data_IF_625432702810
#
_entry.id   IF_625432702810
#
_cell.length_a   1.000
_cell.length_b   1.000
_cell.length_c   1.000
_cell.angle_alpha   90.00
_cell.angle_beta   90.00
_cell.angle_gamma   90.00
#
_symmetry.space_group_name_H-M   'P 1'
#
loop_
_entity.id
_entity.type
_entity.pdbx_description
1 polymer ?
#
# COMPACT_ATOMS: atom_id res chain seq x y z
N UNK A 1 37.33 -58.93 28.84
CA UNK A 1 38.24 -59.07 30.03
C UNK A 1 39.24 -57.80 29.81
N UNK A 2 38.91 -56.64 30.47
CA UNK A 2 39.52 -55.25 30.15
C UNK A 2 41.54 -55.86 30.89
N UNK A 3 41.94 -54.90 29.61
CA UNK A 3 42.72 -53.61 29.93
C UNK A 3 44.24 -53.88 29.37
N UNK A 4 45.16 -52.85 28.67
CA UNK A 4 45.22 -51.61 29.71
C UNK A 4 46.56 -50.69 28.78
N UNK A 5 46.54 -49.58 29.08
CA UNK A 5 47.48 -48.76 28.63
C UNK A 5 47.72 -47.65 27.32
N UNK A 6 47.77 -46.71 28.00
CA UNK A 6 48.31 -45.41 26.66
C UNK A 6 50.12 -45.14 27.09
N UNK A 7 51.06 -44.55 26.17
CA UNK A 7 50.95 -43.02 26.39
C UNK A 7 51.77 -42.64 24.93
N UNK A 8 52.00 -41.82 24.47
CA UNK A 8 52.77 -40.79 24.22
C UNK A 8 53.44 -40.42 22.86
N UNK A 9 53.68 -39.72 22.03
CA UNK A 9 54.23 -38.70 20.92
C UNK A 9 55.92 -38.67 20.78
N UNK A 10 56.12 -38.55 19.24
CA UNK A 10 56.53 -37.61 18.82
C UNK A 10 57.20 -38.15 17.36
N UNK A 11 57.34 -36.79 16.66
CA UNK A 11 57.55 -36.48 14.83
C UNK A 11 58.60 -37.43 14.50
N UNK A 12 58.30 -37.28 13.00
CA UNK A 12 59.48 -36.53 12.24
C UNK A 12 60.36 -37.68 11.47
N UNK A 13 60.69 -38.62 10.50
CA UNK A 13 61.82 -39.22 10.06
C UNK A 13 61.44 -39.13 8.11
N UNK A 14 61.71 -37.87 7.60
CA UNK A 14 61.86 -38.85 5.62
C UNK A 14 62.75 -39.79 5.59
N UNK A 15 61.86 -40.03 4.98
CA UNK A 15 62.43 -41.23 3.61
C UNK A 15 61.30 -41.61 2.36
N UNK A 16 60.17 -41.38 2.03
CA UNK A 16 59.35 -41.48 1.29
C UNK A 16 59.01 -40.71 0.48
N UNK A 17 59.70 -38.96 0.48
CA UNK A 17 59.84 -37.99 -0.64
C UNK A 17 60.78 -38.25 -1.30
N UNK A 18 60.80 -39.35 -2.35
CA UNK A 18 61.95 -39.11 -3.59
C UNK A 18 61.34 -39.98 -4.68
N UNK A 19 60.20 -41.22 -3.98
CA UNK A 19 60.01 -41.79 -5.61
C UNK A 19 58.69 -42.05 -6.30
N UNK A 20 58.09 -40.92 -5.18
CA UNK A 20 56.69 -40.02 -6.31
C UNK A 20 56.64 -39.18 -7.13
N UNK A 21 57.72 -37.88 -7.47
CA UNK A 21 58.03 -37.28 -7.90
C UNK A 21 58.11 -37.48 -9.91
N UNK A 22 58.25 -38.68 -9.85
CA UNK A 22 58.50 -38.93 -11.46
C UNK A 22 57.46 -39.11 -12.00
N UNK A 23 56.09 -39.15 -11.86
CA UNK A 23 54.90 -39.46 -12.71
C UNK A 23 53.82 -38.48 -12.04
N UNK A 24 54.28 -37.09 -11.62
CA UNK A 24 53.21 -36.19 -11.98
C UNK A 24 53.91 -35.32 -12.49
N UNK A 25 55.05 -35.38 -13.50
CA UNK A 25 54.92 -34.12 -14.55
C UNK A 25 54.87 -34.18 -16.07
N UNK A 26 53.53 -35.17 -16.25
CA UNK A 26 52.86 -35.54 -17.33
C UNK A 26 51.34 -35.39 -17.18
N UNK A 27 50.89 -34.10 -15.93
CA UNK A 27 49.65 -34.10 -16.52
C UNK A 27 49.45 -32.43 -16.20
N UNK A 28 50.54 -31.56 -16.93
CA UNK A 28 49.91 -30.04 -17.03
C UNK A 28 49.86 -29.39 -18.36
N UNK A 29 48.53 -29.01 -18.44
CA UNK A 29 48.03 -28.21 -20.13
C UNK A 29 47.40 -28.77 -20.94
N UNK A 30 46.43 -29.68 -20.58
CA UNK A 30 45.16 -29.33 -21.52
C UNK A 30 44.35 -28.50 -20.63
N UNK A 31 43.70 -27.23 -21.24
CA UNK A 31 42.54 -26.65 -21.17
C UNK A 31 42.16 -26.24 -19.63
N UNK A 32 42.95 -25.06 -18.98
CA UNK A 32 42.18 -23.94 -18.39
C UNK A 32 41.88 -22.56 -19.83
N UNK A 33 42.50 -22.89 -20.79
CA UNK A 33 41.81 -21.53 -21.72
C UNK A 33 40.83 -21.72 -22.04
N UNK A 34 39.93 -23.20 -22.16
CA UNK A 34 38.91 -23.05 -22.52
C UNK A 34 37.47 -22.87 -21.68
N UNK A 35 37.88 -22.72 -20.71
CA UNK A 35 36.77 -22.61 -19.57
C UNK A 35 36.65 -20.51 -19.43
N UNK A 36 37.79 -19.76 -19.50
CA UNK A 36 37.61 -18.61 -19.41
C UNK A 36 36.94 -18.01 -20.72
N UNK A 37 37.35 -18.75 -22.19
CA UNK A 37 36.15 -18.34 -23.20
C UNK A 37 34.93 -18.55 -23.10
N UNK A 38 34.42 -20.00 -22.75
CA UNK A 38 32.76 -19.85 -22.30
C UNK A 38 32.48 -19.14 -21.15
N UNK A 39 33.46 -18.41 -19.98
CA UNK A 39 32.71 -17.84 -19.38
C UNK A 39 32.50 -16.37 -19.81
N UNK A 40 33.54 -16.08 -20.79
CA UNK A 40 33.62 -14.85 -21.41
C UNK A 40 32.62 -14.57 -22.15
N UNK A 41 32.13 -15.56 -23.07
CA UNK A 41 30.61 -16.12 -23.74
C UNK A 41 29.75 -15.89 -23.14
N UNK A 42 29.76 -16.56 -21.72
CA UNK A 42 28.34 -16.66 -20.84
C UNK A 42 28.06 -14.97 -20.68
N UNK A 43 29.28 -14.87 -20.17
CA UNK A 43 29.43 -12.83 -19.77
C UNK A 43 28.79 -11.66 -20.41
N UNK A 44 29.05 -12.26 -21.87
CA UNK A 44 28.72 -11.33 -23.07
C UNK A 44 26.79 -11.77 -22.80
N UNK A 45 26.62 -13.16 -22.96
CA UNK A 45 25.16 -13.25 -22.90
C UNK A 45 24.49 -12.59 -22.35
N UNK A 46 25.40 -12.62 -20.86
CA UNK A 46 24.31 -11.99 -19.48
C UNK A 46 24.34 -10.45 -19.65
N UNK A 47 25.88 -9.77 -20.53
CA UNK A 47 25.35 -8.44 -20.84
C UNK A 47 24.79 -7.87 -21.48
N UNK A 48 24.40 -8.43 -22.80
CA UNK A 48 23.20 -8.45 -23.71
C UNK A 48 22.07 -8.88 -22.97
N UNK A 49 21.65 -9.05 -21.88
CA UNK A 49 20.73 -9.87 -21.47
C UNK A 49 20.32 -8.09 -20.02
N UNK A 50 21.49 -7.82 -19.65
CA UNK A 50 21.41 -6.66 -18.34
C UNK A 50 20.69 -5.26 -19.44
N UNK A 51 19.66 -5.15 -18.45
CA UNK A 51 19.02 -3.79 -19.03
C UNK A 51 20.13 -2.35 -19.16
N UNK A 52 19.96 -2.41 -20.87
CA UNK A 52 20.68 -1.21 -20.79
C UNK A 52 20.39 0.03 -20.02
N UNK A 53 21.76 0.62 -18.98
CA UNK A 53 21.80 1.28 -18.35
C UNK A 53 20.97 2.98 -18.70
N UNK A 54 20.04 3.53 -18.08
CA UNK A 54 19.12 4.42 -18.57
C UNK A 54 19.61 5.25 -17.74
N UNK A 55 19.78 6.32 -18.61
CA UNK A 55 20.27 7.77 -17.75
C UNK A 55 19.08 8.56 -17.47
N UNK A 56 17.74 8.19 -17.93
CA UNK A 56 16.36 8.72 -17.88
C UNK A 56 15.65 8.09 -16.53
N UNK A 57 14.88 8.50 -15.88
CA UNK A 57 14.31 8.36 -14.98
C UNK A 57 13.32 7.81 -14.90
N UNK A 58 13.10 6.30 -14.89
CA UNK A 58 12.30 5.35 -15.29
C UNK A 58 10.95 5.80 -15.33
N UNK A 59 10.25 5.58 -16.13
CA UNK A 59 8.73 6.12 -16.33
C UNK A 59 7.34 5.35 -15.80
N UNK A 60 7.58 4.05 -15.35
CA UNK A 60 7.05 3.19 -15.16
C UNK A 60 5.72 3.80 -14.13
N UNK A 61 4.55 3.12 -14.52
CA UNK A 61 3.77 4.01 -13.34
C UNK A 61 2.28 2.89 -13.63
N UNK A 62 2.59 2.00 -14.37
CA UNK A 62 1.44 0.98 -15.08
C UNK A 62 2.09 -0.48 -14.69
N UNK A 63 1.44 -1.16 -13.76
CA UNK A 63 1.88 -1.92 -12.92
C UNK A 63 1.30 -3.86 -13.20
N UNK A 64 1.70 -4.57 -13.17
CA UNK A 64 1.08 -5.96 -13.19
C UNK A 64 1.23 -5.92 -11.56
N UNK A 65 0.07 -6.69 -11.20
CA UNK A 65 -0.13 -7.72 -9.50
C UNK A 65 1.11 -8.09 -8.66
N UNK A 66 1.56 -7.44 -8.10
CA UNK A 66 2.64 -8.31 -7.07
C UNK A 66 2.55 -9.57 -6.82
N UNK A 67 3.36 -10.50 -7.16
CA UNK A 67 3.14 -11.64 -6.23
C UNK A 67 1.79 -12.63 -6.25
N UNK A 68 2.06 -13.87 -5.15
CA UNK A 68 0.57 -15.21 -5.35
C UNK A 68 0.23 -14.56 -4.15
N UNK A 69 0.64 -13.41 -3.25
CA UNK A 69 -0.75 -13.27 -1.57
C UNK A 69 -1.59 -12.20 -2.31
N UNK A 70 -1.42 -11.55 -3.26
CA UNK A 70 -2.64 -10.86 -3.94
C UNK A 70 -3.57 -11.67 -4.85
N UNK A 71 -2.84 -12.82 -5.12
CA UNK A 71 -3.91 -13.61 -6.19
C UNK A 71 -4.53 -14.48 -5.12
N UNK A 72 -4.94 -14.51 -4.22
CA UNK A 72 -6.07 -14.59 -3.03
C UNK A 72 -7.49 -14.75 -3.61
N UNK A 73 -7.06 -13.29 -3.74
CA UNK A 73 -8.34 -12.87 -4.42
C UNK A 73 -8.58 -12.21 -5.87
N UNK A 74 -7.92 -13.13 -6.91
CA UNK A 74 -7.80 -12.72 -8.08
C UNK A 74 -9.07 -11.25 -8.64
N UNK A 75 -10.28 -11.88 -8.22
CA UNK A 75 -11.30 -10.96 -8.86
C UNK A 75 -11.05 -9.93 -8.46
N UNK A 76 -10.53 -9.63 -7.05
CA UNK A 76 -10.03 -7.71 -7.14
C UNK A 76 -9.36 -6.97 -7.66
N UNK A 77 -8.71 -7.81 -8.76
CA UNK A 77 -7.84 -6.50 -9.52
C UNK A 77 -8.02 -7.36 -10.81
N UNK A 78 -8.84 -8.01 -11.35
CA UNK A 78 -9.46 -8.36 -12.54
C UNK A 78 -10.65 -7.84 -13.19
N UNK A 79 -10.64 -7.02 -14.29
CA UNK A 79 -11.45 -6.57 -14.72
C UNK A 79 -12.87 -7.43 -15.09
N UNK A 80 -13.75 -6.56 -14.38
CA UNK A 80 -15.14 -7.38 -15.10
C UNK A 80 -16.29 -7.04 -16.10
N UNK A 81 -16.08 -5.68 -16.64
CA UNK A 81 -17.34 -5.11 -17.71
C UNK A 81 -16.00 -4.53 -18.65
N UNK A 82 -15.24 -3.45 -18.37
CA UNK A 82 -14.50 -2.86 -19.30
C UNK A 82 -12.58 -2.91 -19.27
N UNK A 83 -11.96 -3.26 -20.40
CA UNK A 83 -10.94 -3.53 -20.43
C UNK A 83 -10.07 -2.06 -20.90
N UNK A 84 -8.95 -1.49 -20.10
CA UNK A 84 -8.68 -0.44 -20.25
C UNK A 84 -6.95 -0.36 -20.46
N UNK A 85 -6.40 -0.05 -21.57
CA UNK A 85 -5.09 -0.36 -21.76
C UNK A 85 -4.27 -1.86 -22.20
N UNK A 86 -3.08 -1.67 -22.31
CA UNK A 86 -2.83 -3.24 -23.11
C UNK A 86 -3.11 -4.85 -22.38
N UNK A 87 -3.04 -4.83 -21.09
CA UNK A 87 -3.15 -5.85 -20.59
C UNK A 87 -4.25 -6.76 -20.16
N UNK A 88 -5.26 -5.66 -20.71
CA UNK A 88 -6.88 -6.84 -20.91
C UNK A 88 -7.01 -6.73 -22.05
N UNK A 89 -6.07 -5.79 -23.12
CA UNK A 89 -6.67 -5.82 -24.06
C UNK A 89 -7.38 -7.01 -25.28
N UNK A 90 -8.17 -6.83 -26.51
CA UNK A 90 -8.35 -8.17 -26.79
C UNK A 90 -9.42 -9.19 -26.09
N UNK A 91 -9.34 -8.85 -25.05
CA UNK A 91 -10.17 -10.51 -24.27
C UNK A 91 -11.55 -10.55 -24.75
N UNK A 92 -11.89 -11.51 -24.88
CA UNK A 92 -13.14 -11.76 -25.72
C UNK A 92 -14.37 -11.41 -25.09
N UNK A 93 -13.82 -11.54 -23.89
CA UNK A 93 -15.38 -10.98 -22.43
C UNK A 93 -15.64 -9.35 -22.49
N UNK A 94 -14.56 -8.97 -23.10
CA UNK A 94 -14.84 -7.63 -23.60
C UNK A 94 -15.12 -7.02 -24.51
N UNK A 95 -15.70 -7.57 -25.64
CA UNK A 95 -15.92 -6.84 -27.07
C UNK A 95 -17.01 -6.28 -27.08
N UNK A 96 -18.12 -6.55 -25.88
CA UNK A 96 -19.01 -5.80 -26.38
C UNK A 96 -18.82 -4.30 -25.43
N UNK A 97 -17.79 -4.29 -24.65
CA UNK A 97 -17.32 -2.79 -24.15
C UNK A 97 -16.46 -2.16 -25.25
N UNK A 98 -16.09 -2.74 -26.09
CA UNK A 98 -14.95 -2.37 -27.55
C UNK A 98 -15.99 -1.18 -28.15
N UNK A 99 -16.93 -1.70 -28.88
CA UNK A 99 -18.20 -1.35 -29.28
C UNK A 99 -18.95 0.47 -28.82
N UNK A 100 -18.66 0.07 -27.19
CA UNK A 100 -19.37 0.94 -26.52
C UNK A 100 -18.39 2.35 -26.46
N UNK A 101 -17.48 1.93 -26.31
CA UNK A 101 -16.08 2.74 -25.99
C UNK A 101 -15.66 3.54 -27.80
N UNK A 102 -16.19 2.96 -28.84
CA UNK A 102 -16.17 3.98 -30.03
C UNK A 102 -17.63 4.76 -30.27
N UNK A 103 -18.76 4.13 -29.51
CA UNK A 103 -19.82 5.00 -29.57
C UNK A 103 -19.60 6.67 -28.30
N UNK A 104 -18.37 6.53 -27.86
CA UNK A 104 -17.93 7.76 -26.76
C UNK A 104 -17.32 8.59 -27.71
N UNK A 105 -15.98 7.80 -28.09
CA UNK A 105 -15.30 8.49 -29.20
C UNK A 105 -15.90 9.17 -30.05
N UNK A 106 -17.34 8.76 -30.77
CA UNK A 106 -18.26 8.76 -32.34
C UNK A 106 -18.42 10.67 -31.38
N UNK A 107 -19.48 10.08 -30.15
CA UNK A 107 -19.76 11.22 -29.50
C UNK A 107 -19.02 12.57 -29.29
N UNK A 108 -17.58 12.62 -28.61
CA UNK A 108 -16.89 13.47 -28.43
C UNK A 108 -16.50 14.19 -29.83
N UNK A 109 -16.44 12.98 -30.83
CA UNK A 109 -16.17 13.70 -32.10
C UNK A 109 -16.87 14.58 -32.81
N UNK A 110 -18.55 13.97 -32.56
CA UNK A 110 -19.28 14.97 -33.32
C UNK A 110 -19.43 16.02 -32.35
N UNK A 111 -19.62 16.24 -31.23
CA UNK A 111 -19.57 17.45 -30.46
C UNK A 111 -18.41 18.35 -31.25
N UNK A 112 -17.16 18.16 -31.25
CA UNK A 112 -16.63 19.22 -32.20
C UNK A 112 -16.10 20.24 -31.14
N UNK A 113 -15.73 19.81 -29.68
CA UNK A 113 -15.72 21.42 -28.49
C UNK A 113 -14.43 22.63 -29.35
N UNK A 114 -13.70 21.57 -29.67
CA UNK A 114 -12.79 22.81 -30.21
C UNK A 114 -12.25 22.59 -31.83
N UNK A 115 -11.65 23.50 -32.42
CA UNK A 115 -11.38 23.60 -34.21
C UNK A 115 -10.58 22.40 -33.85
N UNK A 116 -9.24 21.99 -32.84
CA UNK A 116 -8.59 21.30 -32.59
C UNK A 116 -9.21 19.56 -32.67
N UNK A 117 -10.00 19.31 -32.52
CA UNK A 117 -11.11 18.21 -32.08
C UNK A 117 -10.84 17.48 -33.59
N UNK A 118 -10.43 16.51 -33.57
CA UNK A 118 -10.09 15.57 -35.11
C UNK A 118 -9.45 14.54 -34.52
N UNK A 119 -9.87 13.08 -34.99
CA UNK A 119 -9.28 12.07 -35.12
C UNK A 119 -7.83 11.85 -35.39
N UNK A 120 -7.83 12.01 -36.69
CA UNK A 120 -6.42 12.84 -37.06
C UNK A 120 -5.41 13.22 -36.48
N UNK A 121 -5.69 13.96 -35.98
CA UNK A 121 -5.14 15.12 -34.43
C UNK A 121 -4.93 13.71 -33.28
N UNK A 122 -5.68 13.39 -32.50
CA UNK A 122 -5.52 12.53 -31.89
C UNK A 122 -4.20 11.41 -32.14
N UNK A 123 -4.49 10.85 -32.88
CA UNK A 123 -3.90 9.75 -33.59
C UNK A 123 -2.85 10.09 -33.62
N UNK A 124 -2.30 11.27 -34.37
CA UNK A 124 -1.40 12.15 -34.54
C UNK A 124 -0.32 12.44 -33.13
N UNK A 125 -0.70 13.06 -31.98
CA UNK A 125 -0.58 13.04 -31.17
C UNK A 125 -0.33 11.60 -30.05
N UNK A 126 -0.71 10.81 -30.34
CA UNK A 126 -0.36 9.98 -29.24
C UNK A 126 0.35 9.22 -29.49
N UNK A 127 0.74 9.07 -31.31
CA UNK A 127 1.49 8.54 -32.28
C UNK A 127 3.36 8.60 -32.00
N UNK A 128 2.94 10.36 -31.47
CA UNK A 128 4.23 11.07 -31.58
C UNK A 128 5.01 11.30 -29.87
N UNK A 129 3.95 10.33 -28.66
CA UNK A 129 4.52 9.78 -27.81
C UNK A 129 4.52 8.47 -27.62
N UNK A 130 4.25 7.08 -28.32
CA UNK A 130 4.23 6.02 -28.33
C UNK A 130 5.32 5.04 -27.61
N UNK A 131 6.62 6.06 -27.59
CA UNK A 131 7.84 5.51 -26.85
C UNK A 131 7.49 5.56 -25.50
N UNK A 132 7.41 7.09 -25.09
CA UNK A 132 7.33 6.89 -23.83
C UNK A 132 6.28 6.07 -23.57
N UNK A 133 4.71 6.35 -23.73
CA UNK A 133 3.86 5.49 -23.48
C UNK A 133 3.90 4.24 -23.09
N UNK A 134 4.70 3.51 -24.25
CA UNK A 134 5.40 2.18 -23.42
C UNK A 134 5.98 1.83 -22.21
N UNK A 135 7.12 2.64 -22.38
CA UNK A 135 7.49 2.89 -21.25
C UNK A 135 7.35 3.12 -19.90
N UNK A 136 5.91 3.40 -19.76
CA UNK A 136 5.38 3.53 -18.93
C UNK A 136 4.75 1.93 -18.06
N UNK A 137 4.38 1.41 -18.57
CA UNK A 137 4.39 -0.22 -18.49
C UNK A 137 5.44 -1.14 -17.78
N UNK A 138 5.21 -1.60 -16.50
CA UNK A 138 6.32 -2.77 -16.40
C UNK A 138 6.74 -3.75 -16.85
N UNK A 139 5.86 -4.39 -17.48
CA UNK A 139 6.09 -5.57 -18.29
C UNK A 139 5.53 -5.65 -19.85
N UNK A 140 6.29 -5.96 -20.89
CA UNK A 140 6.59 -5.82 -21.94
C UNK A 140 4.83 -6.59 -22.46
N UNK A 141 4.25 -5.94 -23.68
CA UNK A 141 3.16 -6.63 -24.33
C UNK A 141 3.28 -6.95 -25.60
N UNK A 142 2.84 -7.69 -26.38
CA UNK A 142 2.97 -7.77 -28.20
C UNK A 142 1.96 -7.12 -28.24
N UNK A 143 1.52 -5.63 -28.49
CA UNK A 143 0.91 -4.67 -29.56
C UNK A 143 1.30 -3.97 -30.26
N UNK A 144 1.12 -4.20 -32.41
CA UNK A 144 1.68 -3.49 -33.12
C UNK A 144 1.36 -2.21 -33.01
N UNK A 145 2.22 -1.20 -33.60
CA UNK A 145 2.33 0.52 -33.43
C UNK A 145 0.60 0.84 -33.72
N UNK A 146 0.10 0.43 -34.60
CA UNK A 146 -1.57 0.83 -34.94
C UNK A 146 -2.08 0.72 -33.58
N UNK A 147 -2.28 -0.91 -33.30
CA UNK A 147 -3.20 -1.15 -32.32
C UNK A 147 -2.78 -0.54 -31.32
N UNK A 148 -1.55 0.16 -30.48
CA UNK A 148 -2.03 0.48 -29.40
C UNK A 148 -2.31 1.87 -29.54
N UNK A 149 -1.71 2.71 -30.47
CA UNK A 149 -2.25 4.43 -30.61
C UNK A 149 -3.64 3.97 -30.48
N UNK A 150 -4.40 3.35 -31.72
CA UNK A 150 -5.84 2.90 -31.45
C UNK A 150 -6.21 2.76 -29.88
N UNK A 151 -5.66 1.98 -29.51
CA UNK A 151 -5.92 1.79 -28.38
C UNK A 151 -6.18 2.47 -27.01
N UNK A 152 -5.08 3.53 -27.08
CA UNK A 152 -4.69 4.71 -26.24
C UNK A 152 -6.01 5.61 -26.65
N UNK A 153 -5.70 6.22 -28.07
CA UNK A 153 -7.19 6.68 -28.19
C UNK A 153 -8.19 6.88 -27.86
N UNK A 154 -8.78 5.72 -28.22
CA UNK A 154 -10.38 5.10 -27.84
C UNK A 154 -10.46 4.87 -26.49
N UNK A 155 -10.26 4.16 -25.41
CA UNK A 155 -9.90 3.77 -24.35
C UNK A 155 -9.69 5.35 -23.44
N UNK A 156 -8.54 6.29 -23.72
CA UNK A 156 -8.53 7.78 -23.71
C UNK A 156 -9.75 8.41 -23.62
N UNK A 157 -10.41 8.55 -24.65
CA UNK A 157 -11.61 9.34 -24.93
C UNK A 157 -12.89 8.54 -24.55
N UNK A 158 -12.96 7.54 -24.00
CA UNK A 158 -13.98 6.95 -23.77
C UNK A 158 -13.98 7.44 -21.43
N UNK A 159 -12.72 7.24 -21.53
CA UNK A 159 -12.75 8.05 -19.75
C UNK A 159 -12.99 9.30 -19.97
N UNK A 160 -12.17 10.15 -20.64
CA UNK A 160 -12.69 11.83 -20.51
C UNK A 160 -14.20 11.64 -20.86
N UNK A 161 -14.67 11.18 -21.80
CA UNK A 161 -16.23 11.34 -22.25
C UNK A 161 -16.80 10.95 -20.85
N UNK A 162 -16.56 9.55 -20.06
CA UNK A 162 -17.77 8.95 -19.16
C UNK A 162 -17.31 10.08 -17.43
N UNK A 163 -15.67 10.61 -18.11
CA UNK A 163 -15.86 11.91 -16.39
C UNK A 163 -16.73 13.00 -16.41
N UNK A 164 -16.79 13.30 -17.59
CA UNK A 164 -17.40 14.86 -18.10
C UNK A 164 -18.82 14.40 -18.35
N UNK A 165 -19.47 13.29 -18.03
CA UNK A 165 -21.01 13.23 -18.17
C UNK A 165 -21.48 13.88 -16.48
N UNK A 166 -23.03 14.94 -16.57
CA UNK A 166 -23.12 15.66 -15.29
C UNK A 166 -24.08 14.36 -14.47
N UNK A 167 -23.74 13.88 -13.14
CA UNK A 167 -23.91 12.76 -12.51
C UNK A 167 -23.69 11.74 -13.16
N UNK A 168 -23.33 11.10 -12.94
CA UNK A 168 -23.05 9.63 -13.19
C UNK A 168 -24.49 8.49 -13.25
N UNK A 169 -25.50 9.03 -14.19
CA UNK A 169 -26.70 8.56 -14.20
C UNK A 169 -26.46 7.76 -15.36
N UNK A 170 -25.96 6.97 -14.91
CA UNK A 170 -25.72 5.25 -15.72
C UNK A 170 -26.39 3.98 -15.18
N UNK A 171 -27.25 3.53 -15.36
CA UNK A 171 -28.02 2.25 -14.64
C UNK A 171 -27.09 1.17 -13.55
N UNK A 172 -27.53 0.53 -12.90
CA UNK A 172 -26.80 0.02 -11.57
C UNK A 172 -25.86 -1.00 -11.61
N UNK A 173 -25.00 -0.96 -12.84
CA UNK A 173 -24.07 -1.34 -13.09
C UNK A 173 -22.69 -0.20 -13.20
N UNK A 174 -22.91 0.81 -12.67
CA UNK A 174 -22.05 2.08 -12.79
C UNK A 174 -20.91 1.70 -11.99
N UNK A 175 -21.28 1.09 -10.72
CA UNK A 175 -20.34 0.69 -9.50
C UNK A 175 -19.31 -0.13 -10.04
N UNK A 176 -19.54 -1.13 -10.67
CA UNK A 176 -18.68 -1.85 -11.17
C UNK A 176 -17.64 -1.72 -12.46
N UNK A 177 -18.28 -0.69 -13.33
CA UNK A 177 -17.44 0.29 -14.00
C UNK A 177 -16.06 0.70 -13.49
N UNK A 178 -16.67 1.81 -12.75
CA UNK A 178 -15.78 2.92 -11.67
C UNK A 178 -14.69 1.71 -11.25
N UNK A 179 -15.13 0.45 -10.83
CA UNK A 179 -13.98 -0.19 -10.02
C UNK A 179 -13.18 -0.68 -10.97
N UNK A 180 -13.36 -1.22 -12.38
CA UNK A 180 -12.63 -1.20 -13.43
C UNK A 180 -11.55 -0.27 -13.68
N UNK A 181 -12.22 0.89 -14.17
CA UNK A 181 -11.43 2.00 -13.83
C UNK A 181 -10.07 2.33 -13.17
N UNK A 182 -10.23 1.57 -11.59
CA UNK A 182 -9.45 1.81 -10.92
C UNK A 182 -8.77 0.76 -10.48
N UNK A 183 -8.65 -0.35 -11.36
CA UNK A 183 -7.88 -1.39 -10.98
C UNK A 183 -5.86 -1.34 -11.38
N UNK A 184 -5.21 -2.03 -11.12
CA UNK A 184 -4.10 -1.59 -10.77
C UNK A 184 -3.14 -1.86 -12.04
N UNK A 185 -4.15 -2.75 -12.79
CA UNK A 185 -3.43 -3.64 -14.30
C UNK A 185 -4.67 -2.80 -15.35
N UNK A 186 -5.18 -1.96 -15.50
CA UNK A 186 -6.33 -1.61 -16.43
C UNK A 186 -6.42 0.05 -16.30
N UNK A 187 -5.37 0.36 -16.46
CA UNK A 187 -4.55 1.62 -16.47
C UNK A 187 -3.89 2.49 -17.78
N UNK A 188 -4.29 3.38 -18.20
CA UNK A 188 -3.43 4.72 -19.11
C UNK A 188 -2.65 5.24 -18.58
N UNK A 189 -1.22 6.03 -18.85
CA UNK A 189 -0.87 6.98 -18.87
C UNK A 189 -1.56 7.92 -18.51
N UNK A 190 -1.17 8.49 -17.33
CA UNK A 190 -1.75 10.34 -17.28
C UNK A 190 -1.77 11.37 -18.55
N UNK A 191 -0.45 10.79 -19.60
CA UNK A 191 -0.16 11.25 -20.47
C UNK A 191 -1.15 11.90 -21.60
N UNK A 192 -1.75 10.19 -21.69
CA UNK A 192 -2.76 10.16 -22.56
C UNK A 192 -3.76 11.33 -22.30
N UNK A 193 -4.82 10.90 -20.96
CA UNK A 193 -5.67 11.87 -20.64
C UNK A 193 -5.44 13.02 -21.15
N UNK A 194 -4.28 13.72 -20.53
CA UNK A 194 -4.04 14.98 -20.39
C UNK A 194 -3.62 15.60 -21.93
N UNK A 195 -3.04 14.36 -23.08
CA UNK A 195 -3.07 14.71 -24.37
C UNK A 195 -4.36 15.30 -24.72
N UNK A 196 -5.50 14.23 -24.62
CA UNK A 196 -6.42 14.16 -24.91
C UNK A 196 -7.60 15.27 -24.66
N UNK A 197 -7.40 15.17 -23.02
CA UNK A 197 -7.97 16.57 -22.76
C UNK A 197 -8.00 17.87 -23.35
N UNK A 198 -6.64 18.02 -23.09
CA UNK A 198 -6.25 19.51 -23.65
C UNK A 198 -6.28 19.78 -25.49
N UNK A 199 -6.41 18.82 -26.46
CA UNK A 199 -7.50 18.65 -27.48
C UNK A 199 -8.81 19.20 -27.81
N UNK A 200 -9.61 18.76 -26.51
CA UNK A 200 -11.06 18.11 -26.51
C UNK A 200 -11.54 19.28 -25.12
N UNK A 201 -10.73 19.74 -24.69
CA UNK A 201 -11.17 20.74 -23.66
C UNK A 201 -11.92 22.08 -24.15
N UNK A 202 -13.07 22.19 -23.51
CA UNK A 202 -14.33 23.93 -23.45
C UNK A 202 -13.27 24.78 -22.78
N UNK A 203 -13.65 26.06 -22.79
CA UNK A 203 -13.40 27.19 -22.31
C UNK A 203 -13.36 27.07 -20.80
N UNK A 204 -14.79 26.57 -20.14
CA UNK A 204 -15.36 26.82 -18.89
C UNK A 204 -15.22 25.68 -18.36
N UNK A 205 -14.31 24.51 -18.60
CA UNK A 205 -14.07 23.47 -18.25
C UNK A 205 -13.22 23.31 -16.85
N UNK A 206 -13.44 22.51 -16.19
CA UNK A 206 -12.59 22.26 -15.05
C UNK A 206 -11.28 21.72 -15.03
N UNK A 207 -10.67 21.55 -14.71
CA UNK A 207 -9.27 21.23 -14.88
C UNK A 207 -9.61 19.48 -15.00
N UNK A 208 -8.79 18.67 -15.60
CA UNK A 208 -8.73 17.43 -15.53
C UNK A 208 -8.72 16.07 -14.23
N UNK A 209 -8.13 16.96 -13.22
CA UNK A 209 -7.91 15.82 -12.47
C UNK A 209 -8.85 16.57 -11.18
N UNK A 210 -9.89 17.43 -11.59
CA UNK A 210 -10.94 17.77 -11.28
C UNK A 210 -12.33 16.82 -11.11
N UNK A 211 -12.06 16.42 -12.72
CA UNK A 211 -13.32 15.51 -13.04
C UNK A 211 -12.96 13.74 -12.46
N UNK A 212 -11.84 13.87 -12.26
CA UNK A 212 -11.49 12.24 -11.05
C UNK A 212 -11.75 12.41 -10.28
N UNK A 213 -12.25 13.60 -9.25
CA UNK A 213 -12.35 13.84 -7.75
C UNK A 213 -13.80 12.66 -7.03
N UNK A 214 -14.68 12.75 -8.27
CA UNK A 214 -15.95 11.56 -8.13
C UNK A 214 -16.24 10.17 -7.91
N UNK A 215 -14.29 9.91 -8.79
CA UNK A 215 -13.83 8.05 -8.85
C UNK A 215 -14.14 7.43 -7.75
N UNK A 216 -13.72 8.02 -6.96
CA UNK A 216 -13.30 7.21 -5.67
C UNK A 216 -14.64 7.30 -4.27
N UNK A 217 -15.59 7.96 -4.78
CA UNK A 217 -16.73 7.93 -3.81
C UNK A 217 -16.60 8.96 -2.60
N UNK A 218 -15.45 9.50 -2.44
CA UNK A 218 -14.57 9.85 -0.96
C UNK A 218 -14.44 11.56 -1.54
N UNK A 219 -14.70 12.16 -0.28
CA UNK A 219 -14.56 13.55 -0.24
C UNK A 219 -13.26 13.72 -0.11
N UNK A 220 -12.77 14.85 -1.08
CA UNK A 220 -11.32 15.49 -1.32
C UNK A 220 -10.58 16.87 -1.11
N UNK A 221 -9.91 17.55 -0.67
CA UNK A 221 -9.26 18.10 -0.86
C UNK A 221 -8.62 19.35 -2.93
N UNK A 222 -8.56 19.90 -2.99
CA UNK A 222 -7.89 19.87 -4.15
C UNK A 222 -6.42 19.98 -4.03
N UNK A 223 -5.17 19.33 -4.79
CA UNK A 223 -4.20 19.30 -4.62
C UNK A 223 -3.83 20.46 -6.17
N UNK A 224 -2.95 21.44 -5.80
CA UNK A 224 -2.39 22.35 -6.74
C UNK A 224 -1.38 22.35 -7.54
N UNK A 225 -0.25 20.90 -7.04
CA UNK A 225 0.91 20.71 -7.55
C UNK A 225 1.42 19.30 -7.44
N UNK A 226 0.63 18.54 -8.54
CA UNK A 226 1.15 16.93 -8.02
C UNK A 226 1.54 16.70 -9.55
N UNK A 227 1.97 15.83 -9.42
CA UNK A 227 2.37 15.23 -11.30
C UNK A 227 1.78 14.00 -10.95
N UNK A 228 0.10 13.76 -11.28
CA UNK A 228 -0.32 12.68 -11.87
C UNK A 228 0.30 11.68 -12.60
N UNK A 229 0.58 10.14 -12.45
CA UNK A 229 0.94 9.01 -13.45
C UNK A 229 0.06 8.47 -14.20
N UNK A 230 -1.27 8.27 -13.42
CA UNK A 230 -2.06 7.34 -14.26
C UNK A 230 -3.98 8.08 -13.41
N UNK A 231 -4.76 7.16 -13.30
CA UNK A 231 -5.96 7.45 -12.61
C UNK A 231 -5.91 7.29 -11.65
N UNK A 232 -5.52 5.58 -11.11
CA UNK A 232 -5.06 5.53 -9.76
C UNK A 232 -4.33 5.73 -9.15
N UNK A 233 -3.40 6.87 -9.57
CA UNK A 233 -2.33 7.74 -9.07
C UNK A 233 -3.21 8.84 -8.24
N UNK A 234 -4.02 9.13 -9.50
CA UNK A 234 -4.70 10.33 -8.57
C UNK A 234 -5.92 10.64 -7.70
N UNK A 235 -6.21 9.22 -7.88
CA UNK A 235 -7.20 8.82 -6.40
C UNK A 235 -6.47 8.64 -5.56
N UNK A 236 -5.50 8.39 -5.37
CA UNK A 236 -4.82 7.91 -4.06
C UNK A 236 -3.93 9.25 -4.02
N UNK A 237 -3.56 10.20 -4.72
CA UNK A 237 -2.90 11.67 -4.49
C UNK A 237 -4.22 12.41 -4.10
N UNK A 238 -5.71 12.30 -4.45
CA UNK A 238 -6.86 12.73 -3.50
C UNK A 238 -6.97 12.41 -2.22
N UNK A 239 -6.89 11.06 -2.24
CA UNK A 239 -7.13 10.49 -0.64
C UNK A 239 -5.84 10.69 0.10
N UNK A 240 -4.82 10.91 0.28
CA UNK A 240 -3.74 11.19 0.90
C UNK A 240 -3.29 12.43 1.14
N UNK A 241 -3.60 13.90 0.16
CA UNK A 241 -3.70 14.70 0.29
C UNK A 241 -1.94 15.50 0.27
N UNK A 242 -1.90 16.23 0.95
CA UNK A 242 -0.80 17.22 0.81
C UNK A 242 0.20 16.79 2.27
N UNK A 243 -0.43 15.88 3.00
CA UNK A 243 0.41 15.18 4.08
C UNK A 243 1.86 14.12 3.43
N UNK A 244 2.10 13.42 2.58
CA UNK A 244 2.91 13.16 1.80
C UNK A 244 4.23 13.72 2.39
N UNK A 245 4.58 14.74 2.19
CA UNK A 245 5.36 15.43 2.51
C UNK A 245 5.89 15.93 3.44
N UNK A 246 5.31 16.27 4.64
CA UNK A 246 5.06 16.67 5.90
C UNK A 246 5.51 15.95 7.21
N UNK A 247 4.90 14.83 6.70
CA UNK A 247 5.52 13.76 8.19
C UNK A 247 6.45 12.67 7.57
N UNK A 248 7.51 12.50 9.15
CA UNK A 248 7.67 11.48 9.47
C UNK A 248 7.44 10.25 9.26
N UNK A 249 8.48 9.72 8.50
CA UNK A 249 8.30 8.28 8.33
C UNK A 249 9.19 7.02 9.19
N UNK A 250 9.02 6.29 10.13
CA UNK A 250 9.48 5.78 11.32
C UNK A 250 9.44 4.36 10.58
N UNK A 251 10.67 3.16 11.16
CA UNK A 251 10.48 2.06 11.22
C UNK A 251 9.83 1.35 12.10
N UNK A 252 9.76 2.04 13.35
CA UNK A 252 9.26 2.20 14.50
C UNK A 252 7.71 1.55 14.37
N UNK A 253 7.11 0.79 14.28
CA UNK A 253 5.87 0.35 14.03
C UNK A 253 5.67 -0.10 15.35
N UNK A 254 4.74 0.66 16.14
CA UNK A 254 4.14 0.42 17.84
C UNK A 254 2.44 0.37 17.63
N UNK A 255 2.02 -1.34 17.88
CA UNK A 255 1.04 -1.51 17.77
C UNK A 255 0.22 -0.59 18.91
N UNK A 256 -1.06 -0.04 18.53
CA UNK A 256 -2.17 0.83 19.26
C UNK A 256 -3.67 -0.23 19.51
N UNK A 257 -4.03 0.31 21.04
CA UNK A 257 -5.25 -0.50 21.81
C UNK A 257 -6.05 0.14 20.30
N UNK A 258 -7.70 -1.00 20.70
CA UNK A 258 -8.27 -1.10 20.00
C UNK A 258 -9.20 0.49 20.67
N UNK A 259 -10.54 0.78 19.43
CA UNK A 259 -11.31 2.17 19.79
C UNK A 259 -11.99 1.85 21.45
N UNK A 260 -12.46 0.21 21.69
CA UNK A 260 -13.05 0.02 22.95
C UNK A 260 -12.11 0.33 24.47
N UNK A 261 -10.47 -0.56 23.98
CA UNK A 261 -9.58 -0.18 25.07
C UNK A 261 -9.33 1.29 25.03
N UNK A 262 -9.20 2.43 24.27
CA UNK A 262 -9.34 3.70 24.20
C UNK A 262 -10.17 4.61 25.18
N UNK A 263 -11.39 4.07 24.71
CA UNK A 263 -12.61 4.53 25.28
C UNK A 263 -12.60 4.20 26.17
N UNK A 264 -12.26 3.24 26.93
CA UNK A 264 -12.30 2.58 29.03
C UNK A 264 -11.34 3.90 29.22
N UNK A 265 -10.03 4.13 28.59
CA UNK A 265 -8.97 5.04 29.56
C UNK A 265 -9.62 6.62 29.59
N UNK A 266 -10.47 6.77 28.79
CA UNK A 266 -11.28 7.88 28.75
C UNK A 266 -10.70 9.18 27.34
N UNK A 267 -10.13 8.32 26.16
CA UNK A 267 -9.82 8.65 24.84
C UNK A 267 -11.17 8.38 24.42
N UNK A 268 -11.21 9.54 23.01
CA UNK A 268 -12.68 10.59 23.05
C UNK A 268 -11.88 10.58 21.38
N UNK A 269 -13.02 9.88 20.40
CA UNK A 269 -13.13 10.22 18.93
C UNK A 269 -14.20 11.09 18.36
N UNK A 270 -13.67 11.72 17.56
CA UNK A 270 -14.30 12.57 16.81
C UNK A 270 -14.52 12.24 15.40
N UNK A 271 -15.52 12.92 14.72
CA UNK A 271 -15.26 12.92 13.16
C UNK A 271 -14.33 14.52 12.86
N UNK A 272 -13.45 14.19 12.16
CA UNK A 272 -12.97 15.06 11.65
C UNK A 272 -13.43 16.24 10.99
N UNK A 273 -12.66 17.75 10.70
CA UNK A 273 -14.11 19.05 9.56
C UNK A 273 -14.03 18.01 7.94
N UNK A 274 -15.41 18.43 7.41
CA UNK A 274 -15.04 18.13 5.86
C UNK A 274 -14.37 18.05 5.13
N UNK A 275 -13.42 18.88 5.57
CA UNK A 275 -11.98 19.44 4.43
C UNK A 275 -10.96 18.73 5.03
N UNK A 276 -10.68 17.73 5.55
CA UNK A 276 -9.38 17.15 5.50
C UNK A 276 -9.37 15.85 4.85
N UNK A 277 -7.90 15.80 4.40
CA UNK A 277 -8.07 14.60 3.69
C UNK A 277 -7.93 13.24 4.45
N UNK A 278 -8.40 11.65 3.73
CA UNK A 278 -8.88 10.47 4.01
C UNK A 278 -7.37 10.07 5.84
N UNK A 279 -6.10 10.19 5.21
CA UNK A 279 -5.06 10.24 5.94
C UNK A 279 -4.51 11.23 7.03
N UNK A 280 -5.54 12.38 7.20
CA UNK A 280 -5.13 13.63 8.15
C UNK A 280 -5.66 12.94 9.53
N UNK A 281 -5.61 11.69 9.79
CA UNK A 281 -5.75 11.37 11.02
C UNK A 281 -4.79 11.83 12.17
N UNK A 282 -5.59 12.64 13.52
CA UNK A 282 -4.61 13.25 14.46
C UNK A 282 -4.57 12.65 15.98
N UNK A 283 -4.33 13.06 16.77
CA UNK A 283 -4.46 12.75 18.42
C UNK A 283 -3.65 13.82 18.84
N UNK A 284 -4.75 14.52 19.53
CA UNK A 284 -3.99 15.62 20.98
C UNK A 284 -3.77 14.76 22.00
N UNK A 285 -2.83 14.50 22.64
CA UNK A 285 -2.47 14.25 23.80
C UNK A 285 -2.49 15.19 25.02
N UNK A 286 -3.55 16.25 24.67
CA UNK A 286 -3.67 16.97 26.39
C UNK A 286 -5.05 16.31 26.33
N UNK A 287 -5.40 16.87 25.82
CA UNK A 287 -7.23 15.94 25.85
C UNK A 287 -7.35 14.97 25.68
N UNK A 288 -6.68 14.29 24.88
CA UNK A 288 -7.31 12.61 24.52
C UNK A 288 -7.75 12.65 23.49
N UNK A 289 -8.17 13.44 22.72
CA UNK A 289 -9.26 13.17 21.57
C UNK A 289 -8.07 12.77 20.31
N UNK A 290 -8.95 11.63 19.60
CA UNK A 290 -8.51 11.19 17.96
C UNK A 290 -9.43 11.94 17.34
N UNK A 291 -8.96 12.60 16.19
CA UNK A 291 -10.07 13.34 14.96
C UNK A 291 -9.55 12.37 14.04
N UNK A 292 -10.34 11.53 13.13
CA UNK A 292 -10.53 10.45 12.14
C UNK A 292 -11.62 11.41 10.99
N UNK A 293 -10.68 11.12 9.93
CA UNK A 293 -11.61 11.95 8.56
C UNK A 293 -12.95 10.66 8.31
N UNK A 294 -13.93 11.48 8.25
CA UNK A 294 -15.43 10.39 8.06
C UNK A 294 -15.08 9.58 6.93
N UNK A 295 -15.11 8.62 6.66
CA UNK A 295 -15.38 7.54 5.44
C UNK A 295 -16.69 6.56 5.41
N UNK A 296 -16.96 6.93 4.07
CA UNK A 296 -17.63 5.71 3.85
C UNK A 296 -17.26 4.27 3.06
N UNK A 297 -17.99 3.24 3.39
CA UNK A 297 -17.69 2.15 3.49
C UNK A 297 -18.60 2.05 2.14
N UNK A 298 -18.17 1.09 0.94
CA UNK A 298 -19.64 0.72 0.36
C UNK A 298 -19.14 -0.94 -0.36
N UNK A 299 -19.77 -1.56 -1.11
CA UNK A 299 -18.94 -2.59 -1.89
C UNK A 299 -18.09 -2.94 -2.26
N UNK A 300 -17.12 -1.45 -3.32
CA UNK A 300 -15.70 -0.98 -4.02
C UNK A 300 -15.15 -0.39 -2.65
N UNK A 301 -15.22 -0.46 -2.10
CA UNK A 301 -14.05 0.22 -1.25
C UNK A 301 -13.53 -0.78 -1.08
N UNK A 302 -13.73 -2.26 -0.72
CA UNK A 302 -12.07 -2.68 -0.80
C UNK A 302 -11.53 -3.17 -1.61
N UNK A 303 -11.80 -3.37 -3.27
CA UNK A 303 -11.17 -3.32 -4.59
C UNK A 303 -10.52 -1.97 -4.81
N UNK A 304 -11.09 -0.85 -4.16
CA UNK A 304 -10.36 0.09 -4.18
C UNK A 304 -9.07 0.31 -3.49
N UNK A 305 -8.97 -0.52 -2.36
CA UNK A 305 -7.67 -0.21 -1.55
C UNK A 305 -6.96 -0.95 -1.20
N UNK A 306 -7.24 -2.75 -1.76
CA UNK A 306 -6.23 -3.35 -2.32
C UNK A 306 -5.64 -3.05 -3.90
N UNK A 307 -6.23 -2.17 -4.61
CA UNK A 307 -5.79 -1.42 -6.07
C UNK A 307 -4.70 -0.74 -5.22
N UNK A 308 -4.96 0.30 -4.39
CA UNK A 308 -3.77 1.33 -3.86
C UNK A 308 -2.54 0.79 -3.12
N UNK A 309 -3.34 -0.23 -2.53
CA UNK A 309 -2.11 -0.66 -1.46
C UNK A 309 -1.17 -1.73 -2.51
N UNK A 310 -1.20 -2.23 -3.54
CA UNK A 310 -0.70 -2.66 -4.32
C UNK A 310 0.30 -1.85 -4.99
N UNK A 311 -1.01 -0.86 -5.86
CA UNK A 311 0.00 0.76 -6.46
C UNK A 311 1.06 0.84 -5.30
N UNK A 312 0.79 1.38 -4.12
CA UNK A 312 2.20 2.03 -3.30
C UNK A 312 3.27 0.75 -3.41
N UNK A 313 2.99 -0.32 -2.99
CA UNK A 313 3.92 -1.62 -3.13
C UNK A 313 4.95 -1.51 -4.55
N UNK A 314 4.51 -0.84 -5.82
CA UNK A 314 4.97 -0.99 -7.17
C UNK A 314 5.94 0.07 -6.93
N UNK A 315 5.53 1.10 -6.26
CA UNK A 315 6.94 2.43 -6.38
C UNK A 315 7.93 2.47 -6.17
N UNK A 316 9.03 3.15 -6.65
CA UNK A 316 10.09 2.87 -6.27
C UNK A 316 9.89 3.83 -4.91
N UNK A 317 9.32 4.11 -4.18
CA UNK A 317 9.45 4.59 -2.64
C UNK A 317 8.36 4.00 -1.79
N UNK A 318 8.52 2.07 -2.07
CA UNK A 318 7.87 0.95 -1.39
C UNK A 318 7.59 1.41 0.32
N UNK A 319 8.67 1.66 0.73
CA UNK A 319 8.55 2.57 2.34
C UNK A 319 7.61 3.56 2.67
N UNK A 320 7.12 4.54 1.65
CA UNK A 320 5.87 5.20 2.07
C UNK A 320 4.73 4.92 1.20
N UNK A 321 3.85 4.11 2.10
CA UNK A 321 2.81 3.61 2.02
C UNK A 321 1.35 3.83 2.93
N UNK A 322 1.17 5.20 2.71
CA UNK A 322 0.28 5.80 3.19
C UNK A 322 -1.18 5.47 3.45
N UNK A 323 -1.67 5.03 2.25
CA UNK A 323 -2.83 3.80 1.92
C UNK A 323 -2.63 2.55 3.02
N UNK A 324 -1.53 2.03 2.74
CA UNK A 324 -1.71 0.75 3.90
C UNK A 324 -1.41 1.13 4.96
N UNK A 325 -0.48 2.08 5.41
CA UNK A 325 -0.70 2.73 6.77
C UNK A 325 -2.34 3.07 7.60
N UNK A 326 -3.11 3.39 6.27
CA UNK A 326 -4.08 3.34 6.91
C UNK A 326 -5.15 2.53 7.47
N UNK A 327 -4.90 1.76 6.62
CA UNK A 327 -5.70 0.41 6.52
C UNK A 327 -5.13 -0.53 7.66
N UNK A 328 -3.39 -0.34 8.00
CA UNK A 328 -3.28 -0.66 9.04
C UNK A 328 -3.08 -0.48 10.46
N UNK A 329 -3.78 0.98 10.20
CA UNK A 329 -4.16 1.93 11.66
C UNK A 329 -5.63 1.60 12.01
N UNK A 330 -7.01 1.92 10.96
CA UNK A 330 -7.92 1.14 11.23
C UNK A 330 -8.24 -0.22 12.09
N UNK A 331 -7.26 -0.92 10.83
CA UNK A 331 -7.46 -2.19 11.51
C UNK A 331 -6.56 -2.52 12.98
N UNK A 332 -6.38 -1.58 13.70
CA UNK A 332 -5.54 -2.01 14.76
C UNK A 332 -7.13 -1.59 15.89
N UNK A 333 -7.62 0.02 15.30
CA UNK A 333 -8.24 0.41 16.29
C UNK A 333 -9.84 -0.40 16.06
N UNK A 334 -10.16 -1.63 14.89
CA UNK A 334 -11.43 -2.02 14.68
C UNK A 334 -11.34 -3.51 14.96
N UNK A 335 -11.10 -3.87 16.15
CA UNK A 335 -11.14 -5.75 16.32
C UNK A 335 -12.23 -6.46 16.20
N UNK A 336 -13.35 -5.44 16.66
CA UNK A 336 -14.77 -6.24 17.25
C UNK A 336 -15.81 -5.37 16.43
N UNK A 337 -17.18 -5.99 16.10
CA UNK A 337 -18.24 -4.75 15.17
C UNK A 337 -18.69 -3.99 16.91
N UNK A 338 -18.16 -4.10 18.01
CA UNK A 338 -18.35 -2.89 19.19
C UNK A 338 -17.29 -1.91 19.27
N UNK A 339 -16.29 -2.07 18.42
CA UNK A 339 -15.08 -0.84 18.13
C UNK A 339 -15.73 -0.11 16.74
N UNK A 340 -15.92 -0.70 16.15
CA UNK A 340 -16.87 -0.21 14.52
C UNK A 340 -18.20 0.19 14.89
N UNK A 341 -19.28 -0.28 15.74
CA UNK A 341 -20.51 0.61 16.16
C UNK A 341 -20.55 2.09 16.61
N UNK A 342 -18.53 2.52 17.65
CA UNK A 342 -18.46 3.25 18.45
C UNK A 342 -17.85 4.06 17.73
N UNK A 343 -17.37 3.96 16.47
CA UNK A 343 -17.00 5.13 15.42
C UNK A 343 -18.12 5.44 14.19
N UNK A 344 -19.58 4.51 14.01
CA UNK A 344 -20.38 4.57 13.41
C UNK A 344 -21.80 5.75 14.30
N UNK A 345 -21.71 5.32 15.49
CA UNK A 345 -22.32 6.69 16.45
C UNK A 345 -21.68 7.65 16.52
N UNK A 346 -20.47 8.27 16.05
CA UNK A 346 -19.82 9.13 16.20
C UNK A 346 -19.76 9.84 15.16
N UNK A 347 -20.19 9.21 13.69
CA UNK A 347 -20.15 9.70 12.30
C UNK A 347 -18.77 9.70 11.68
N UNK A 348 -18.22 8.68 12.26
CA UNK A 348 -16.71 8.77 12.11
C UNK A 348 -16.46 7.42 10.67
N UNK A 349 -17.39 6.28 10.87
CA UNK A 349 -17.53 5.47 9.75
C UNK A 349 -19.04 5.13 8.95
N UNK A 350 -19.27 5.13 8.28
CA UNK A 350 -20.80 4.89 7.42
C UNK A 350 -20.40 3.32 6.97
N UNK A 351 -21.70 2.65 6.63
CA UNK A 351 -21.12 1.34 6.02
C UNK A 351 -22.40 0.92 5.12
N UNK A 352 -22.30 0.50 3.79
CA UNK A 352 -22.93 -0.47 3.37
C UNK A 352 -23.10 -1.91 3.48
N UNK A 353 -22.29 -2.39 3.52
CA UNK A 353 -21.93 -3.67 4.18
C UNK A 353 -22.45 -3.55 5.55
N UNK A 354 -22.49 -5.51 6.01
CA UNK A 354 -22.83 -5.94 7.53
C UNK A 354 -21.37 -5.12 8.34
N UNK A 355 -21.85 -5.28 9.61
CA UNK A 355 -20.58 -4.51 10.67
C UNK A 355 -19.58 -5.90 10.59
N UNK A 356 -19.83 -7.49 10.42
CA UNK A 356 -18.92 -8.56 10.61
C UNK A 356 -18.19 -8.06 9.03
N UNK A 357 -19.26 -7.94 7.58
CA UNK A 357 -18.17 -7.64 6.34
C UNK A 357 -17.18 -6.66 6.80
N UNK A 358 -17.83 -5.32 7.02
CA UNK A 358 -16.48 -4.04 7.28
C UNK A 358 -15.41 -4.41 8.66
N UNK A 359 -15.81 -5.04 9.50
CA UNK A 359 -14.68 -5.48 10.05
C UNK A 359 -14.17 -6.41 9.67
N UNK A 360 -14.41 -7.65 8.96
CA UNK A 360 -13.38 -8.05 8.00
C UNK A 360 -13.06 -7.63 7.14
N UNK A 361 -13.23 -6.78 6.49
CA UNK A 361 -12.61 -5.83 5.81
C UNK A 361 -11.03 -5.63 6.31
N UNK A 362 -11.30 -4.43 6.79
CA UNK A 362 -10.01 -4.24 7.66
C UNK A 362 -9.22 -5.15 7.94
N UNK A 363 -9.41 -5.99 8.93
CA UNK A 363 -8.32 -7.27 8.83
C UNK A 363 -8.01 -7.78 7.73
N UNK A 364 -8.76 -7.95 6.44
CA UNK A 364 -8.17 -8.65 5.05
C UNK A 364 -7.29 -7.84 4.38
N UNK A 365 -7.25 -6.56 4.86
CA UNK A 365 -6.63 -5.41 4.27
C UNK A 365 -5.21 -5.69 4.96
N UNK A 366 -5.04 -6.32 6.20
CA UNK A 366 -3.39 -6.28 6.47
C UNK A 366 -2.69 -7.32 5.61
N UNK A 367 -1.71 -6.84 4.77
CA UNK A 367 -0.64 -7.44 4.21
C UNK A 367 0.63 -8.01 5.29
N UNK A 368 0.71 -8.91 5.58
CA UNK A 368 2.14 -9.46 5.71
C UNK A 368 3.14 -9.08 5.18
N UNK A 369 3.92 -7.78 4.81
CA UNK A 369 5.05 -7.26 4.60
C UNK A 369 5.79 -6.82 5.54
N UNK A 370 7.05 -7.57 5.28
CA UNK A 370 8.42 -7.35 6.12
C UNK A 370 9.38 -5.97 6.54
N UNK A 371 8.85 -4.50 6.45
CA UNK A 371 9.08 -3.73 6.90
C UNK A 371 8.78 -2.15 6.15
N UNK A 372 7.74 -1.54 6.63
CA UNK A 372 6.98 -0.47 5.98
C UNK A 372 7.18 0.54 7.04
N UNK A 373 7.83 1.73 6.66
CA UNK A 373 7.98 2.85 7.37
C UNK A 373 6.21 3.31 7.48
N UNK A 374 5.78 3.39 8.49
CA UNK A 374 4.92 3.37 9.18
C UNK A 374 4.51 4.66 9.17
N UNK A 375 3.65 5.60 8.61
CA UNK A 375 2.96 6.59 8.40
C UNK A 375 2.43 7.30 9.48
N UNK A 376 1.88 6.59 10.32
CA UNK A 376 0.82 7.12 11.57
C UNK A 376 2.02 6.86 12.89
N UNK A 377 3.59 6.72 12.96
CA UNK A 377 4.44 5.86 13.95
C UNK A 377 4.58 7.22 15.01
N UNK A 378 4.23 8.57 14.88
CA UNK A 378 4.24 9.59 15.37
C UNK A 378 2.86 9.49 16.41
N UNK A 379 1.77 9.40 15.74
CA UNK A 379 0.65 9.18 16.17
C UNK A 379 0.29 8.29 17.28
N UNK A 380 0.69 6.84 16.49
CA UNK A 380 0.86 5.75 17.42
C UNK A 380 1.88 5.64 19.14
N UNK A 381 2.92 6.67 18.73
CA UNK A 381 3.41 6.81 20.24
C UNK A 381 2.56 7.79 20.96
N UNK A 382 1.90 8.81 20.50
CA UNK A 382 1.23 9.59 21.78
C UNK A 382 -0.09 9.10 22.09
N UNK A 383 -0.14 8.01 21.48
CA UNK A 383 -1.64 7.20 21.54
C UNK A 383 -1.60 6.54 22.97
N UNK A 384 -0.32 5.56 22.74
CA UNK A 384 0.57 4.68 23.71
C UNK A 384 1.03 5.47 24.58
N UNK A 385 1.57 6.87 24.43
CA UNK A 385 1.71 7.43 25.97
C UNK A 385 0.85 7.94 26.39
N UNK A 386 -0.19 8.14 26.28
CA UNK A 386 -1.69 8.30 26.76
C UNK A 386 -2.18 6.93 27.20
N UNK A 387 -2.29 6.30 26.71
CA UNK A 387 -2.69 4.94 27.30
C UNK A 387 -1.75 4.63 28.39
N UNK A 388 -0.57 4.11 28.44
CA UNK A 388 0.09 3.88 29.70
C UNK A 388 -0.28 4.99 29.96
N UNK A 389 0.33 6.04 30.46
CA UNK A 389 -0.47 7.60 31.48
C UNK A 389 -1.58 7.14 32.05
N UNK A 390 -3.12 7.15 31.36
CA UNK A 390 -4.12 7.26 32.04
C UNK A 390 -4.63 6.19 32.71
N UNK A 391 -3.90 4.90 31.99
CA UNK A 391 -4.41 3.53 32.44
C UNK A 391 -3.60 3.15 33.96
N UNK A 392 -2.37 3.65 34.32
CA UNK A 392 -1.84 3.36 35.42
C UNK A 392 -2.57 4.74 36.48
N UNK A 393 -3.12 5.53 36.29
CA UNK A 393 -3.60 6.67 36.38
C UNK A 393 -4.92 5.80 37.01
N UNK A 394 -5.96 5.23 36.15
CA UNK A 394 -6.98 4.57 36.81
C UNK A 394 -7.05 3.40 37.59
N UNK A 395 -6.01 2.57 37.33
CA UNK A 395 -5.94 1.51 37.68
C UNK A 395 -4.87 1.77 39.53
N UNK A 396 -4.12 2.80 39.47
CA UNK A 396 -3.90 3.23 40.82
C UNK A 396 -5.55 3.86 41.47
N UNK A 397 -5.83 4.13 40.86
CA UNK A 397 -7.38 4.56 41.62
C UNK A 397 -8.27 3.80 41.88
N UNK A 398 -8.34 2.67 40.87
CA UNK A 398 -8.99 1.41 41.91
C UNK A 398 -8.37 0.76 42.99
N UNK A 399 -7.23 0.94 42.72
CA UNK A 399 -6.71 0.43 43.91
C UNK A 399 -6.84 1.16 45.31
N UNK A 400 -6.72 2.26 44.98
CA UNK A 400 -7.22 3.56 45.94
C UNK A 400 -8.68 3.12 46.71
N UNK A 401 -9.53 3.15 45.42
CA UNK A 401 -10.87 3.04 46.06
C UNK A 401 -11.02 1.85 46.61
N UNK A 402 -10.72 0.58 46.15
CA UNK A 402 -11.29 -0.87 46.19
C UNK A 402 -10.50 -1.13 47.21
N UNK A 403 -9.05 -0.83 47.90
CA UNK A 403 -8.40 -1.11 49.29
C UNK A 403 -7.69 0.10 50.06
N UNK A 404 -7.95 0.73 49.64
CA UNK A 404 -7.59 2.05 50.38
C UNK A 404 -8.61 2.87 51.10
N UNK A 405 -9.86 2.86 50.60
CA UNK A 405 -10.59 3.48 51.14
C UNK A 405 -12.39 3.25 50.86
N UNK A 406 -12.42 1.54 50.79
CA UNK A 406 -13.76 1.26 50.93
C UNK A 406 -13.71 0.63 52.58
N UNK A 407 -14.39 1.13 53.48
CA UNK A 407 -14.39 0.57 54.99
C UNK A 407 -14.87 -0.52 55.27
N UNK A 408 -15.99 -1.39 54.31
CA UNK A 408 -16.03 -2.98 54.63
C UNK A 408 -15.08 -3.98 54.20
N UNK A 409 -13.99 -3.45 53.23
CA UNK A 409 -12.54 -3.82 53.37
C UNK A 409 -11.40 -3.75 55.07
N UNK A 410 -11.94 -2.88 55.33
CA UNK A 410 -10.90 -3.23 56.51
C UNK A 410 -11.13 -3.99 57.82
N UNK A 411 -12.08 -5.08 58.06
CA UNK A 411 -11.89 -6.21 58.00
C UNK A 411 -10.83 -7.00 57.49
N UNK A 412 -10.53 -6.94 56.42
CA UNK A 412 -9.54 -7.81 55.84
C UNK A 412 -7.94 -7.07 55.73
N UNK A 413 -7.61 -6.22 56.63
CA UNK A 413 -6.68 -5.65 56.48
C UNK A 413 -4.98 -6.51 56.26
N UNK A 414 -5.09 -7.71 56.82
CA UNK A 414 -4.21 -8.81 57.41
C UNK A 414 -3.83 -9.68 55.96
N UNK A 415 -5.10 -9.56 54.86
CA UNK A 415 -4.82 -10.56 53.68
C UNK A 415 -4.53 -9.05 52.76
N UNK A 416 -4.78 -8.32 52.49
CA UNK A 416 -5.06 -7.31 51.41
C UNK A 416 -3.50 -6.57 51.58
N UNK A 417 -2.88 -6.29 52.76
CA UNK A 417 -1.76 -5.76 52.95
C UNK A 417 -0.65 -6.73 52.75
N UNK A 418 -1.02 -8.25 52.86
CA UNK A 418 0.19 -9.06 52.19
C UNK A 418 -0.16 -8.83 51.07
N UNK A 419 -0.97 -9.13 50.13
CA UNK A 419 -1.03 -9.22 48.60
C UNK A 419 -0.39 -7.83 48.31
N UNK A 420 -0.06 -6.73 48.88
CA UNK A 420 0.31 -5.32 48.24
C UNK A 420 1.39 -5.41 48.76
N UNK A 421 2.04 -6.00 49.52
CA UNK A 421 3.33 -6.41 50.37
C UNK A 421 4.06 -7.60 48.95
N UNK A 422 3.38 -8.49 48.68
CA UNK A 422 3.26 -9.31 47.10
C UNK A 422 3.96 -8.43 46.06
N UNK A 423 2.75 -7.78 45.58
CA UNK A 423 2.67 -6.73 44.61
C UNK A 423 4.18 -6.55 44.53
N UNK A 424 4.33 -5.30 46.34
CA UNK A 424 5.61 -4.03 45.77
C UNK A 424 6.91 -5.16 45.82
N UNK A 425 7.01 -6.72 46.28
CA UNK A 425 8.36 -7.16 46.51
C UNK A 425 8.33 -7.79 45.07
N UNK A 426 7.47 -8.53 44.35
CA UNK A 426 7.40 -8.69 43.00
C UNK A 426 8.22 -7.76 42.01
N UNK A 427 7.98 -6.12 42.47
CA UNK A 427 8.40 -5.36 41.50
C UNK A 427 9.50 -4.77 41.75
N UNK A 428 10.01 -4.95 43.10
CA UNK A 428 11.44 -4.25 43.79
C UNK A 428 12.32 -5.96 42.94
N UNK A 429 11.48 -7.05 42.72
CA UNK A 429 12.67 -8.23 42.41
C UNK A 429 13.17 -8.29 40.85
N UNK A 430 11.94 -7.80 39.63
CA UNK A 430 12.10 -7.20 39.02
C UNK A 430 12.81 -5.98 38.76
N UNK A 431 12.26 -4.92 39.39
CA UNK A 431 14.01 -3.63 39.23
C UNK A 431 15.09 -4.39 40.16
N UNK A 432 15.08 -5.25 40.61
CA UNK A 432 16.68 -5.69 41.05
C UNK A 432 17.61 -6.51 40.11
N UNK A 433 16.25 -7.49 39.12
CA UNK A 433 16.99 -8.40 38.43
C UNK A 433 17.51 -7.64 36.85
N UNK A 434 16.76 -6.43 36.52
CA UNK A 434 16.65 -5.37 35.55
C UNK A 434 18.11 -4.57 35.73
N UNK A 435 18.48 -4.16 36.82
CA UNK A 435 19.81 -3.55 37.06
C UNK A 435 20.93 -4.69 37.48
N UNK A 436 20.81 -5.97 37.42
CA UNK A 436 21.76 -6.99 37.22
C UNK A 436 21.86 -7.42 36.10
N UNK A 437 21.14 -7.14 35.09
CA UNK A 437 21.04 -7.56 33.66
C UNK A 437 21.17 -6.52 32.44
N UNK A 438 21.26 -5.12 33.16
CA UNK A 438 21.76 -4.30 32.63
C UNK A 438 22.22 -3.07 33.27
N UNK A 439 23.72 -3.31 34.00
CA UNK A 439 24.40 -2.61 34.67
C UNK A 439 25.28 -1.81 33.98
N UNK A 440 24.91 -0.18 34.28
CA UNK A 440 25.03 0.81 33.50
C UNK A 440 26.64 0.62 32.69
#
# INVERSE_FOLDING_TARGET
>A
MTDSAGESNAKAGDSVIQRSEREISHVGNQSWSGNEEIEDELASLIEKKLPKKSTEPVHTCVFRVPTKHFRENENAFSPQVVSIGPYHHQRIKFQGMEQTKLRYLRSLLDRKPTPDTSLGKFVKEIRSREEFLRNCYDEKFDLSSDNFVEMMVVDGCYILELLRRPSFRVPGWFSTFKNDLLLLENQLPWQVLDCLFNLTKTSQEVSLYQLTKGLSGMKHNPLEKCVMKNLLDAVRNSLVGSLLNTRSYDVDWTPIPSVTLLEEIGVKFQSASNERDLSDITFNLENGVMEIPYVMIRSNTESLFRNLIAYEQCLDNFDKCPILSYAMLLNQLIKSTKDLDSLIQKGIIDTELSEEDTVCFFNRLRYSTERINFFYSSLARQVNECYHRRWLRRWLARIKRDYLYNPKSILSLFSNAVILALILTVLQTVYGILAYYKPN
#
